data_IF_220587077661
#
_entry.id   IF_220587077661
#
_cell.length_a   1.000
_cell.length_b   1.000
_cell.length_c   1.000
_cell.angle_alpha   90.00
_cell.angle_beta   90.00
_cell.angle_gamma   90.00
#
_symmetry.space_group_name_H-M   'P 1'
#
loop_
_entity.id
_entity.type
_entity.pdbx_description
1 polymer ?
#
# COMPACT_ATOMS: atom_id res chain seq x y z
N UNK A 1 16.27 10.51 -3.44
CA UNK A 1 15.38 9.43 -4.19
C UNK A 1 15.46 8.25 -3.23
N UNK A 2 14.93 7.40 -2.56
CA UNK A 2 15.25 6.35 -2.23
C UNK A 2 14.25 4.80 -3.02
N UNK A 3 15.20 3.99 -2.76
CA UNK A 3 15.20 2.82 -3.41
C UNK A 3 14.49 1.53 -2.55
N UNK A 4 13.56 0.88 -3.17
CA UNK A 4 12.47 0.21 -2.52
C UNK A 4 11.62 -1.30 -3.15
N UNK A 5 11.39 -2.12 -2.57
CA UNK A 5 11.59 -3.23 -3.47
C UNK A 5 10.01 -3.26 -2.58
N UNK A 6 8.83 -3.53 -3.59
CA UNK A 6 7.65 -3.67 -3.81
C UNK A 6 7.12 -5.03 -3.93
N UNK A 7 6.94 -5.64 -2.91
CA UNK A 7 6.43 -7.38 -3.27
C UNK A 7 4.78 -7.55 -3.09
N UNK A 8 3.91 -6.36 -3.50
CA UNK A 8 2.63 -6.65 -3.80
C UNK A 8 2.25 -5.37 -4.71
N UNK A 9 1.20 -5.46 -5.72
CA UNK A 9 0.55 -4.58 -6.42
C UNK A 9 -0.63 -3.65 -5.71
N UNK A 10 -0.49 -2.55 -5.53
CA UNK A 10 -1.48 -1.26 -4.67
C UNK A 10 -1.82 0.00 -5.61
N UNK A 11 -2.90 0.41 -5.32
CA UNK A 11 -2.72 2.07 -5.80
C UNK A 11 -2.95 3.00 -4.54
N UNK A 12 -2.29 3.67 -4.08
CA UNK A 12 -2.45 4.69 -3.29
C UNK A 12 -2.75 5.96 -4.06
N UNK A 13 -4.12 6.46 -2.81
CA UNK A 13 -4.48 7.65 -3.10
C UNK A 13 -4.30 8.60 -2.33
N UNK A 14 -3.76 9.51 -2.93
CA UNK A 14 -3.38 10.70 -1.94
C UNK A 14 -4.22 11.57 -1.84
N UNK A 15 -4.56 12.56 -0.08
CA UNK A 15 -5.25 13.56 0.00
C UNK A 15 -5.24 14.45 -1.28
N UNK A 16 -4.46 14.88 -2.04
CA UNK A 16 -4.43 15.45 -3.51
C UNK A 16 -5.06 15.30 -4.55
N UNK A 17 -5.27 14.35 -4.40
CA UNK A 17 -6.05 13.65 -5.26
C UNK A 17 -5.36 12.99 -6.77
N UNK A 18 -4.05 12.42 -5.65
CA UNK A 18 -2.99 11.71 -6.88
C UNK A 18 -3.14 10.62 -6.68
N UNK A 19 -3.03 9.47 -7.56
CA UNK A 19 -2.63 8.13 -7.33
C UNK A 19 -1.27 7.75 -7.60
N UNK A 20 -1.01 6.76 -7.01
CA UNK A 20 0.32 6.29 -7.45
C UNK A 20 0.48 4.30 -7.10
N UNK A 21 0.51 3.83 -7.95
CA UNK A 21 0.35 2.37 -8.64
C UNK A 21 1.69 1.61 -8.40
N UNK A 22 1.62 1.11 -6.66
CA UNK A 22 2.88 0.05 -6.75
C UNK A 22 2.88 -1.03 -7.48
N UNK A 23 3.49 -1.12 -8.36
CA UNK A 23 4.03 -2.53 -8.57
C UNK A 23 4.92 -3.46 -8.48
N UNK A 24 5.06 -4.78 -8.22
CA UNK A 24 5.74 -5.53 -7.56
C UNK A 24 7.24 -5.46 -8.68
N UNK A 25 8.16 -4.84 -7.84
CA UNK A 25 9.43 -4.74 -8.19
C UNK A 25 10.39 -4.09 -7.41
N UNK A 26 11.39 -3.87 -7.84
CA UNK A 26 12.47 -2.51 -7.34
C UNK A 26 12.45 -1.08 -8.23
N UNK A 27 11.39 -0.26 -7.36
CA UNK A 27 11.03 1.16 -7.62
C UNK A 27 11.70 1.55 -6.63
N UNK A 28 11.98 3.42 -7.45
CA UNK A 28 12.72 4.54 -6.69
C UNK A 28 11.78 5.20 -6.36
N UNK A 29 11.08 5.81 -5.67
CA UNK A 29 9.96 6.56 -4.78
C UNK A 29 10.72 7.64 -3.76
N UNK A 30 9.73 8.90 -3.73
CA UNK A 30 10.21 9.78 -2.77
C UNK A 30 9.84 10.12 -1.53
N UNK A 31 10.32 10.38 -1.18
CA UNK A 31 9.68 10.37 0.99
C UNK A 31 8.66 10.84 0.74
N UNK A 32 7.98 11.68 0.19
CA UNK A 32 6.27 12.05 0.24
C UNK A 32 5.62 10.28 -0.08
N UNK A 33 6.11 9.28 -0.81
CA UNK A 33 5.35 8.66 -1.33
C UNK A 33 5.66 7.44 -0.10
N UNK A 34 6.80 7.54 0.50
CA UNK A 34 7.25 6.75 1.34
C UNK A 34 6.31 6.83 2.71
N UNK A 35 6.47 8.09 3.01
CA UNK A 35 5.24 8.14 4.62
C UNK A 35 3.84 7.99 4.01
N UNK A 36 3.44 7.58 3.52
CA UNK A 36 2.21 6.90 3.00
C UNK A 36 2.08 5.87 4.08
N UNK A 37 0.80 5.84 4.72
CA UNK A 37 0.64 5.11 5.78
C UNK A 37 0.53 3.49 5.05
N UNK A 38 -0.14 3.47 3.93
CA UNK A 38 0.12 2.38 3.13
C UNK A 38 1.22 2.14 2.06
N UNK A 39 1.79 2.65 2.02
CA UNK A 39 3.31 2.38 1.00
C UNK A 39 3.85 1.38 1.96
N UNK A 40 4.38 1.72 3.40
CA UNK A 40 5.00 0.43 4.17
C UNK A 40 4.39 -0.50 4.42
N UNK A 41 3.01 -1.20 4.09
CA UNK A 41 2.80 -2.50 3.59
C UNK A 41 2.89 -3.42 2.58
N UNK A 42 3.26 -2.58 1.39
CA UNK A 42 3.65 -3.17 0.24
C UNK A 42 4.68 -2.95 -0.33
N UNK A 43 5.70 -1.74 0.31
CA UNK A 43 7.34 -1.44 -0.34
C UNK A 43 8.65 -1.16 1.28
N UNK A 44 9.36 -2.22 0.43
CA UNK A 44 10.08 -2.45 2.01
C UNK A 44 11.46 -1.36 1.64
N UNK A 45 11.97 -0.48 2.15
CA UNK A 45 13.14 0.19 1.83
C UNK A 45 14.52 -0.58 1.54
N UNK A 46 15.02 -0.80 0.77
CA UNK A 46 16.24 -1.38 0.67
C UNK A 46 17.86 -0.64 0.71
N UNK A 47 17.51 0.75 1.66
CA UNK A 47 18.44 1.12 1.93
C UNK A 47 18.31 1.62 3.19
N UNK A 48 17.77 0.88 4.31
CA UNK A 48 17.78 0.77 5.33
C UNK A 48 17.77 0.04 6.05
N UNK A 49 18.49 -0.91 6.79
CA UNK A 49 18.37 -2.26 7.68
C UNK A 49 17.36 -1.75 8.91
N UNK A 50 15.97 -1.81 9.23
CA UNK A 50 15.58 -1.48 10.26
C UNK A 50 14.62 -2.39 9.72
N UNK A 51 14.34 -3.78 10.68
CA UNK A 51 13.18 -4.61 11.49
C UNK A 51 11.58 -4.63 10.96
N UNK A 52 11.36 -5.66 10.99
CA UNK A 52 9.80 -5.81 11.46
C UNK A 52 8.88 -5.51 10.11
N UNK A 53 8.60 -6.34 9.49
CA UNK A 53 7.83 -6.95 8.67
C UNK A 53 6.64 -7.33 8.69
N UNK A 54 5.91 -6.81 10.41
CA UNK A 54 4.09 -7.33 10.43
C UNK A 54 3.40 -7.32 9.43
N UNK A 55 3.38 -8.99 9.02
CA UNK A 55 2.42 -9.40 7.70
C UNK A 55 1.43 -8.82 7.81
N UNK A 56 0.43 -7.96 7.97
CA UNK A 56 -0.93 -8.13 7.95
C UNK A 56 -1.67 -7.99 6.46
N UNK A 57 -1.72 -9.15 6.00
CA UNK A 57 -2.48 -10.20 5.14
C UNK A 57 -4.37 -9.86 5.58
N UNK A 58 -4.25 -8.69 4.88
CA UNK A 58 -6.18 -7.91 5.23
C UNK A 58 -6.60 -8.24 3.61
N UNK A 59 -6.94 -8.69 2.57
CA UNK A 59 -7.43 -8.45 1.28
C UNK A 59 -8.39 -9.06 2.16
N UNK A 60 -9.68 -8.32 2.36
CA UNK A 60 -11.18 -8.79 2.52
C UNK A 60 -12.14 -7.32 1.65
N UNK A 61 -12.24 -7.03 0.08
CA UNK A 61 -12.95 -8.54 -0.28
C UNK A 61 -14.26 -7.71 -0.65
N UNK A 62 -14.42 -6.85 -1.45
CA UNK A 62 -15.72 -6.33 -2.29
C UNK A 62 -16.80 -7.15 -2.02
N UNK A 63 -18.20 -6.65 -1.11
CA UNK A 63 -18.91 -8.17 -0.78
C UNK A 63 -19.99 -7.23 -0.86
N UNK A 64 -21.00 -6.49 -1.01
CA UNK A 64 -22.36 -6.21 -1.61
C UNK A 64 -23.31 -7.05 -0.74
N UNK A 65 -23.49 -6.23 0.43
CA UNK A 65 -24.81 -6.24 1.02
C UNK A 65 -26.01 -5.12 0.53
N UNK A 66 -26.51 -5.12 -0.35
CA UNK A 66 -28.47 -4.66 -0.78
C UNK A 66 -28.82 -5.52 0.30
N UNK A 67 -30.04 -4.92 0.62
CA UNK A 67 -31.44 -5.63 0.86
C UNK A 67 -31.78 -6.36 1.75
N UNK A 68 -32.71 -6.15 2.95
CA UNK A 68 -34.41 -5.26 2.72
C UNK A 68 -35.44 -6.17 3.70
N UNK A 69 -35.78 -4.97 4.20
CA UNK A 69 -37.32 -5.62 4.98
C UNK A 69 -36.94 -6.21 6.34
N UNK A 70 -37.73 -6.26 7.37
CA UNK A 70 -39.22 -5.79 7.96
C UNK A 70 -39.90 -6.70 9.20
N UNK A 71 -40.16 -6.05 9.88
CA UNK A 71 -40.92 -6.38 10.64
C UNK A 71 -41.39 -5.38 11.98
#
# INVERSE_FOLDING_TARGET
MKRYMVTGSATLSFPDGREVVLLPGVHEYTDDVAEHWAFTSYAQALDNPTEEQDGKKGRAGDGKKQSSSDS
#
